data_IF_749864014873
#
_entry.id   IF_749864014873
#
_cell.length_a   1.000
_cell.length_b   1.000
_cell.length_c   1.000
_cell.angle_alpha   90.00
_cell.angle_beta   90.00
_cell.angle_gamma   90.00
#
_symmetry.space_group_name_H-M   'P 1'
#
loop_
_entity.id
_entity.type
_entity.pdbx_description
1 polymer ?
#
# COMPACT_ATOMS: atom_id res chain seq x y z
N UNK A 1 17.45 -6.91 -18.91
CA UNK A 1 16.05 -7.56 -18.98
C UNK A 1 16.15 -8.34 -17.32
N UNK A 2 14.87 -7.94 -16.64
CA UNK A 2 14.93 -8.58 -15.42
C UNK A 2 14.48 -9.85 -15.42
N UNK A 3 15.44 -10.75 -15.30
CA UNK A 3 15.19 -12.38 -14.94
C UNK A 3 14.12 -12.53 -13.33
N UNK A 4 13.20 -12.72 -14.05
CA UNK A 4 12.32 -13.90 -12.84
C UNK A 4 12.71 -15.50 -12.72
N UNK A 5 13.17 -16.25 -11.34
CA UNK A 5 13.16 -18.00 -11.78
C UNK A 5 11.77 -18.04 -12.16
N UNK A 6 11.89 -19.25 -12.42
CA UNK A 6 10.68 -20.32 -12.69
C UNK A 6 9.59 -20.18 -12.10
N UNK A 7 10.20 -20.47 -11.11
CA UNK A 7 8.96 -20.46 -9.59
C UNK A 7 8.78 -19.29 -9.90
N UNK A 8 9.26 -17.94 -9.53
CA UNK A 8 8.64 -16.62 -9.77
C UNK A 8 7.81 -16.41 -11.08
N UNK A 9 7.92 -17.28 -12.07
CA UNK A 9 6.77 -16.91 -13.13
C UNK A 9 5.54 -17.64 -12.72
N UNK A 10 5.82 -18.80 -12.48
CA UNK A 10 4.60 -20.08 -11.96
C UNK A 10 4.00 -19.17 -11.01
N UNK A 11 4.01 -18.64 -10.09
CA UNK A 11 3.69 -17.90 -8.98
C UNK A 11 2.81 -16.84 -9.47
N UNK A 12 3.36 -15.61 -10.75
CA UNK A 12 2.93 -15.00 -11.01
C UNK A 12 1.22 -15.28 -12.10
N UNK A 13 1.77 -16.69 -12.74
CA UNK A 13 0.69 -16.91 -13.55
C UNK A 13 -0.07 -17.16 -13.04
N UNK A 14 -0.23 -17.50 -11.41
CA UNK A 14 -0.73 -18.62 -10.83
C UNK A 14 -1.52 -17.02 -10.28
N UNK A 15 -1.09 -16.18 -9.63
CA UNK A 15 -2.36 -15.06 -9.02
C UNK A 15 -2.58 -14.15 -10.00
N UNK A 16 -1.92 -14.08 -10.94
CA UNK A 16 -2.81 -13.82 -12.87
C UNK A 16 -3.99 -14.29 -13.14
N UNK A 17 -3.99 -15.73 -12.91
CA UNK A 17 -5.52 -16.40 -13.37
C UNK A 17 -6.37 -16.25 -12.21
N UNK A 18 -5.83 -16.17 -10.74
CA UNK A 18 -7.18 -15.80 -9.82
C UNK A 18 -7.92 -13.88 -10.30
N UNK A 19 -6.64 -13.12 -10.00
CA UNK A 19 -7.23 -11.66 -10.34
C UNK A 19 -7.82 -11.81 -11.88
N UNK A 20 -7.78 -12.87 -12.82
CA UNK A 20 -8.72 -12.55 -14.27
C UNK A 20 -9.67 -13.64 -13.66
N UNK A 21 -9.97 -14.24 -12.87
CA UNK A 21 -11.27 -14.65 -12.63
C UNK A 21 -12.18 -13.94 -11.22
N UNK A 22 -11.65 -13.86 -10.34
CA UNK A 22 -11.95 -13.45 -9.24
C UNK A 22 -11.95 -11.87 -9.07
N UNK A 23 -11.08 -10.96 -8.94
CA UNK A 23 -10.67 -9.94 -8.90
C UNK A 23 -11.10 -8.67 -9.85
N UNK A 24 -10.77 -9.12 -11.22
CA UNK A 24 -11.06 -7.72 -12.51
C UNK A 24 -12.36 -8.19 -12.82
N UNK A 25 -13.22 -8.78 -12.21
CA UNK A 25 -14.63 -8.64 -12.67
C UNK A 25 -15.85 -8.01 -11.59
N UNK A 26 -14.95 -8.28 -10.51
CA UNK A 26 -15.96 -7.46 -9.04
C UNK A 26 -15.38 -6.15 -8.75
N UNK A 27 -14.47 -5.63 -9.94
CA UNK A 27 -13.51 -4.76 -9.09
C UNK A 27 -14.65 -2.96 -9.46
N UNK A 28 -15.08 -2.93 -10.60
CA UNK A 28 -15.78 -2.05 -11.41
C UNK A 28 -17.24 -1.81 -10.04
N UNK A 29 -17.96 -2.86 -10.04
CA UNK A 29 -19.39 -2.95 -8.72
C UNK A 29 -18.89 -2.70 -7.44
N UNK A 30 -17.51 -3.38 -7.32
CA UNK A 30 -17.15 -3.15 -5.64
C UNK A 30 -16.64 -1.46 -5.50
N UNK A 31 -15.81 -0.76 -6.62
CA UNK A 31 -15.51 1.24 -6.64
C UNK A 31 -17.20 1.43 -6.70
N UNK A 32 -18.38 1.46 -7.33
CA UNK A 32 -19.33 1.86 -7.16
C UNK A 32 -19.72 1.93 -6.08
N UNK A 33 -19.99 1.18 -5.26
CA UNK A 33 -20.44 0.48 -3.56
C UNK A 33 -19.54 1.23 -2.68
N UNK A 34 -18.18 1.70 -3.32
CA UNK A 34 -17.89 1.79 -2.23
C UNK A 34 -17.16 1.29 -0.81
N UNK A 35 -17.83 -0.31 -1.05
CA UNK A 35 -17.50 -1.12 -0.40
C UNK A 35 -16.35 -2.07 -0.17
N UNK A 36 -16.08 -2.48 1.30
CA UNK A 36 -14.54 -3.14 1.61
C UNK A 36 -14.82 -4.55 1.19
N UNK A 37 -13.79 -5.47 0.06
CA UNK A 37 -14.00 -6.21 -0.84
C UNK A 37 -13.80 -8.09 0.30
N UNK A 38 -15.18 -7.54 1.23
CA UNK A 38 -14.48 -8.77 2.21
C UNK A 38 -14.72 -10.34 1.65
N UNK A 39 -15.44 -10.28 0.45
CA UNK A 39 -15.11 -12.49 0.66
C UNK A 39 -13.78 -12.13 -0.49
N UNK A 40 -13.34 -11.33 -1.51
CA UNK A 40 -11.95 -11.08 -1.36
C UNK A 40 -10.97 -11.23 -1.07
N UNK A 41 -10.80 -10.52 0.45
CA UNK A 41 -9.87 -10.07 1.00
C UNK A 41 -9.66 -11.51 1.78
N UNK A 42 -10.88 -12.31 2.38
CA UNK A 42 -10.76 -13.49 2.96
C UNK A 42 -10.15 -14.41 2.03
N UNK A 43 -10.59 -14.51 0.68
CA UNK A 43 -10.01 -15.26 0.17
C UNK A 43 -8.41 -15.15 -0.34
N UNK A 44 -8.31 -13.94 -0.45
CA UNK A 44 -6.22 -13.86 -0.26
C UNK A 44 -6.07 -14.56 0.79
N UNK A 45 -6.76 -14.18 2.06
CA UNK A 45 -5.71 -15.00 2.86
C UNK A 45 -6.19 -16.74 3.19
N UNK A 46 -7.45 -17.42 2.36
CA UNK A 46 -7.24 -18.61 2.31
C UNK A 46 -6.26 -19.04 0.94
N UNK A 47 -5.83 -18.52 0.37
CA UNK A 47 -4.45 -18.63 -0.52
C UNK A 47 -3.60 -18.25 -0.20
N UNK A 48 -3.08 -17.98 1.05
CA UNK A 48 -2.05 -17.73 1.79
C UNK A 48 -1.30 -16.23 0.97
N UNK A 49 -1.92 -15.88 0.43
CA UNK A 49 -1.56 -14.54 -0.16
C UNK A 49 -0.89 -13.13 1.03
N UNK A 50 -2.03 -13.22 1.78
CA UNK A 50 -1.91 -11.91 3.10
C UNK A 50 -0.32 -12.83 3.59
N UNK A 51 -0.24 -13.52 3.65
CA UNK A 51 0.86 -14.55 4.43
C UNK A 51 2.32 -14.79 3.58
N UNK A 52 2.45 -14.05 2.81
CA UNK A 52 3.67 -14.55 1.85
C UNK A 52 4.78 -14.11 2.63
N UNK A 53 5.31 -12.83 3.27
CA UNK A 53 6.21 -12.05 3.88
C UNK A 53 6.37 -13.32 4.77
N UNK A 54 5.95 -13.63 5.50
CA UNK A 54 5.66 -14.23 7.15
C UNK A 54 6.44 -15.82 6.86
N UNK A 55 7.23 -16.18 8.32
CA UNK A 55 7.54 -17.43 8.38
C UNK A 55 6.43 -18.57 8.21
N UNK A 56 6.60 -19.39 7.89
CA UNK A 56 6.09 -20.89 7.68
C UNK A 56 5.24 -21.06 9.10
N UNK A 57 6.03 -20.75 10.20
CA UNK A 57 5.28 -21.39 11.75
C UNK A 57 4.51 -20.24 11.88
N UNK A 58 3.97 -19.44 11.24
CA UNK A 58 3.12 -18.24 11.49
C UNK A 58 2.15 -18.94 10.71
N UNK A 59 1.88 -19.18 9.46
CA UNK A 59 1.36 -19.62 8.26
C UNK A 59 1.72 -18.90 7.16
N UNK A 60 2.90 -18.38 7.03
CA UNK A 60 3.17 -17.96 5.90
C UNK A 60 3.77 -18.53 4.81
N UNK A 61 4.61 -17.56 3.85
CA UNK A 61 4.86 -18.30 3.04
C UNK A 61 7.26 -18.43 2.83
N UNK A 62 7.44 -17.15 3.33
CA UNK A 62 8.84 -16.77 3.54
C UNK A 62 9.21 -16.54 2.45
N UNK A 63 8.06 -15.72 1.46
CA UNK A 63 8.82 -15.30 -0.03
C UNK A 63 9.70 -13.54 0.40
N UNK A 64 10.33 -13.81 -0.67
CA UNK A 64 11.05 -12.98 -1.17
C UNK A 64 10.50 -11.26 -1.46
N UNK A 65 10.67 -9.74 -1.52
CA UNK A 65 10.30 -9.18 -1.90
C UNK A 65 9.96 -9.10 -3.44
N UNK A 66 10.78 -9.64 -4.36
CA UNK A 66 10.05 -9.84 -5.91
C UNK A 66 9.29 -10.49 -5.96
N UNK A 67 8.65 -11.10 -5.10
CA UNK A 67 7.78 -12.52 -5.07
C UNK A 67 6.50 -11.85 -4.64
N UNK A 68 6.56 -10.68 -3.85
CA UNK A 68 5.90 -10.19 -3.00
C UNK A 68 4.82 -9.03 -3.50
N UNK A 69 6.44 -8.45 -4.65
CA UNK A 69 5.91 -7.12 -5.90
C UNK A 69 5.25 -8.21 -6.87
N UNK A 70 5.64 -9.29 -6.82
CA UNK A 70 4.95 -9.76 -8.53
C UNK A 70 2.68 -9.96 -7.90
N UNK A 71 3.05 -10.55 -7.09
CA UNK A 71 1.74 -10.43 -6.15
C UNK A 71 0.86 -9.05 -6.48
N UNK A 72 1.39 -7.90 -5.29
CA UNK A 72 0.83 -7.24 -5.31
C UNK A 72 0.56 -5.84 -6.56
N UNK A 73 2.23 -6.25 -7.84
CA UNK A 73 1.57 -5.84 -9.39
C UNK A 73 0.46 -6.26 -10.22
N UNK A 74 -0.23 -7.85 -9.71
CA UNK A 74 -0.49 -8.49 -10.44
C UNK A 74 -2.22 -8.34 -9.85
N UNK A 75 -2.08 -7.87 -8.79
CA UNK A 75 -3.61 -7.54 -7.67
C UNK A 75 -4.30 -6.23 -7.94
N UNK A 76 -3.08 -4.92 -7.89
CA UNK A 76 -3.46 -3.81 -8.51
C UNK A 76 -3.94 -3.75 -9.92
N UNK A 77 -3.42 -4.72 -10.82
CA UNK A 77 -3.51 -4.84 -12.26
C UNK A 77 -5.40 -4.85 -12.54
N UNK A 78 -5.57 -6.21 -11.25
CA UNK A 78 -7.16 -6.66 -11.06
C UNK A 78 -8.25 -5.36 -10.53
N UNK A 79 -7.18 -4.99 -9.35
CA UNK A 79 -8.55 -4.10 -8.48
C UNK A 79 -7.23 -3.08 -8.03
N UNK A 80 -6.84 -1.75 -7.93
CA UNK A 80 -6.07 -1.24 -6.56
C UNK A 80 -6.47 -0.81 -6.04
N UNK A 81 -8.15 -0.96 -5.07
CA UNK A 81 -8.78 -1.25 -3.80
C UNK A 81 -8.25 -2.34 -3.41
N UNK A 82 -8.58 -3.72 -3.87
CA UNK A 82 -8.42 -4.32 -3.21
C UNK A 82 -6.71 -4.47 -2.81
N UNK A 83 -6.19 -4.08 -3.48
CA UNK A 83 -4.48 -4.31 -3.65
C UNK A 83 -4.01 -3.36 -2.38
N UNK A 84 -4.64 -2.18 -2.24
CA UNK A 84 -4.41 -1.29 -0.87
C UNK A 84 -4.79 -1.82 0.24
N UNK A 85 -6.00 -2.65 0.57
CA UNK A 85 -6.67 -2.97 1.31
C UNK A 85 -5.43 -4.23 1.84
N UNK A 86 -5.14 -5.24 1.06
CA UNK A 86 -4.11 -6.28 1.13
C UNK A 86 -2.78 -5.76 1.60
N UNK A 87 -2.78 -4.95 0.77
CA UNK A 87 -1.34 -4.42 1.07
C UNK A 87 -0.72 -3.75 2.53
N UNK A 88 -2.13 -2.70 2.88
CA UNK A 88 -2.52 -1.92 4.36
C UNK A 88 -2.18 -3.99 5.25
N UNK A 89 -2.99 -4.61 5.16
CA UNK A 89 -2.86 -5.75 5.83
C UNK A 89 -1.23 -6.60 6.28
N UNK A 90 -0.66 -7.10 4.87
CA UNK A 90 0.10 -7.97 4.94
C UNK A 90 1.48 -7.13 5.15
N UNK A 91 1.55 -5.86 5.21
CA UNK A 91 3.13 -4.99 5.18
C UNK A 91 2.45 -4.20 6.72
N UNK A 92 1.77 -3.60 6.67
CA UNK A 92 1.84 -2.45 7.87
C UNK A 92 0.72 -3.01 9.22
N UNK A 93 -0.66 -3.68 8.91
CA UNK A 93 -1.23 -4.02 9.62
C UNK A 93 -0.70 -4.90 11.13
N UNK A 94 0.06 -6.04 9.57
CA UNK A 94 0.47 -7.25 10.79
C UNK A 94 2.42 -6.83 11.13
N UNK A 95 3.19 -6.45 10.00
CA UNK A 95 4.73 -6.48 10.71
C UNK A 95 4.56 -5.88 12.41
N UNK A 96 4.29 -4.91 12.62
CA UNK A 96 4.79 -4.35 14.19
C UNK A 96 4.33 -5.42 14.99
N UNK A 97 3.41 -6.91 15.10
CA UNK A 97 3.16 -7.46 15.42
C UNK A 97 3.83 -8.67 15.62
N UNK A 98 4.18 -9.12 14.20
CA UNK A 98 5.32 -9.98 13.82
C UNK A 98 7.12 -9.45 14.63
N UNK A 99 7.39 -8.23 14.38
CA UNK A 99 8.77 -8.24 14.83
C UNK A 99 8.48 -7.75 16.17
N UNK A 100 7.76 -7.17 16.94
CA UNK A 100 7.47 -6.34 18.35
C UNK A 100 6.56 -7.43 19.16
N UNK A 101 5.93 -8.07 18.82
CA UNK A 101 4.72 -9.02 19.77
C UNK A 101 5.37 -9.55 20.30
N UNK A 102 5.05 -10.11 21.02
CA UNK A 102 5.37 -11.62 22.50
C UNK A 102 4.83 -12.66 21.17
N UNK A 103 5.27 -13.72 21.72
CA UNK A 103 4.90 -15.26 21.25
C UNK A 103 3.41 -15.02 20.98
N UNK A 104 3.00 -15.09 22.44
CA UNK A 104 1.18 -14.57 22.31
C UNK A 104 0.50 -14.02 21.63
N UNK A 105 1.03 -12.74 21.10
CA UNK A 105 0.50 -11.51 19.98
C UNK A 105 0.71 -12.08 19.05
N UNK A 106 1.12 -12.90 18.67
CA UNK A 106 1.64 -13.22 17.29
C UNK A 106 0.82 -14.44 17.18
N UNK A 107 0.53 -15.33 17.88
CA UNK A 107 -0.50 -16.51 17.66
C UNK A 107 -1.77 -16.04 17.86
N UNK A 108 -2.38 -15.25 18.80
CA UNK A 108 -3.49 -14.87 18.91
C UNK A 108 -4.29 -13.65 17.79
N UNK A 109 -3.34 -12.31 17.29
CA UNK A 109 -3.66 -11.84 16.05
C UNK A 109 -2.95 -11.71 14.62
N UNK A 110 -1.64 -12.27 15.01
CA UNK A 110 -0.67 -12.20 13.41
C UNK A 110 -1.50 -13.29 12.79
N UNK A 111 -1.85 -14.76 13.04
CA UNK A 111 -2.08 -15.88 12.56
C UNK A 111 -2.98 -15.76 11.87
N UNK A 112 -4.44 -15.50 12.83
CA UNK A 112 -5.50 -15.22 11.94
C UNK A 112 -5.49 -14.01 11.20
N UNK A 113 -4.80 -12.75 11.47
CA UNK A 113 -4.77 -11.66 10.03
C UNK A 113 -4.31 -12.55 9.01
N UNK A 114 -3.17 -13.23 8.97
CA UNK A 114 -2.44 -13.80 8.10
C UNK A 114 -3.27 -14.83 7.12
N UNK A 115 -4.51 -15.08 7.61
CA UNK A 115 -5.56 -15.93 7.03
C UNK A 115 -7.22 -15.33 6.61
N UNK A 116 -6.70 -13.63 6.65
CA UNK A 116 -8.09 -13.08 6.57
C UNK A 116 -9.10 -13.22 7.49
N UNK A 117 -8.72 -13.81 9.00
CA UNK A 117 -10.13 -14.22 9.87
C UNK A 117 -10.25 -13.12 10.38
N UNK A 118 -9.00 -11.65 10.69
CA UNK A 118 -8.67 -10.42 11.06
C UNK A 118 -8.62 -9.28 10.50
N UNK A 119 -8.98 -8.27 10.77
CA UNK A 119 -8.36 -7.17 9.60
C UNK A 119 -7.61 -6.38 10.43
N UNK A 120 -6.17 -6.45 10.35
CA UNK A 120 -5.64 -5.53 10.46
C UNK A 120 -5.34 -4.31 10.21
N UNK A 121 -4.66 -3.25 11.20
CA UNK A 121 -4.44 -1.91 10.05
C UNK A 121 -3.41 -1.57 11.12
N UNK A 122 -2.93 -0.34 10.60
CA UNK A 122 -1.63 0.90 11.13
C UNK A 122 -2.31 2.05 10.90
N UNK A 123 -2.17 3.00 12.18
CA UNK A 123 -2.69 4.63 12.57
C UNK A 123 -1.54 4.87 13.18
N UNK A 124 -1.02 6.20 12.22
CA UNK A 124 -0.14 6.77 12.33
C UNK A 124 -0.65 8.31 12.25
N UNK A 125 -1.03 8.88 10.65
CA UNK A 125 -1.69 9.75 10.67
C UNK A 125 -2.89 10.32 11.57
N UNK A 126 -2.51 11.63 11.59
CA UNK A 126 -3.64 12.55 12.31
C UNK A 126 -4.37 13.90 11.70
N UNK A 127 -5.19 14.31 12.37
CA UNK A 127 -5.95 15.70 11.40
C UNK A 127 -5.03 16.53 10.98
N UNK A 128 -3.98 16.93 12.00
CA UNK A 128 -2.64 18.02 11.67
C UNK A 128 -1.66 17.15 11.49
N UNK A 129 -1.27 15.98 11.13
CA UNK A 129 -0.20 15.37 11.40
C UNK A 129 0.13 14.21 10.22
N UNK A 130 0.52 14.70 9.00
CA UNK A 130 0.82 13.75 8.34
C UNK A 130 2.09 13.25 7.69
N UNK A 131 2.73 14.77 6.97
CA UNK A 131 3.97 14.59 6.60
C UNK A 131 4.86 14.71 7.92
N UNK A 132 4.58 15.52 8.85
CA UNK A 132 5.05 15.79 9.99
C UNK A 132 4.15 14.98 11.43
N UNK A 133 5.18 13.83 11.36
CA UNK A 133 5.04 12.88 12.15
C UNK A 133 5.21 13.16 13.60
N UNK A 134 6.47 14.41 13.68
CA UNK A 134 6.70 14.42 14.85
C UNK A 134 5.29 15.32 15.51
N UNK A 135 4.49 15.91 15.02
CA UNK A 135 3.63 16.27 15.33
C UNK A 135 2.13 15.91 15.17
N UNK A 136 2.48 14.77 16.32
CA UNK A 136 1.19 13.91 16.70
C UNK A 136 0.84 14.19 17.86
N UNK A 137 -0.28 14.56 18.14
CA UNK A 137 -1.01 14.31 19.19
C UNK A 137 -1.35 13.09 20.04
N UNK A 138 -1.79 12.34 19.68
CA UNK A 138 -2.27 11.07 20.08
C UNK A 138 -1.21 10.77 21.61
N UNK A 139 -1.70 10.55 22.90
CA UNK A 139 -1.07 10.11 23.63
C UNK A 139 -1.19 9.11 24.75
N UNK A 140 -0.01 8.39 25.26
CA UNK A 140 -0.41 7.45 26.15
C UNK A 140 0.33 7.45 27.62
N UNK A 141 -0.60 7.56 28.62
CA UNK A 141 -0.75 7.67 29.61
C UNK A 141 -0.20 6.41 30.33
N UNK A 142 0.88 6.46 31.53
CA UNK A 142 1.38 5.14 32.39
C UNK A 142 -0.04 4.97 33.09
N UNK A 143 -0.73 4.06 32.94
CA UNK A 143 -1.61 3.59 34.50
C UNK A 143 -1.60 2.47 35.21
N UNK A 144 -0.99 2.18 36.41
CA UNK A 144 -0.42 1.12 37.00
C UNK A 144 0.92 0.77 35.81
N UNK A 145 0.22 -0.46 35.75
CA UNK A 145 1.09 -1.57 35.01
C UNK A 145 0.82 -1.18 33.16
N UNK A 146 -0.31 -0.86 32.60
CA UNK A 146 -1.19 -0.59 31.38
C UNK A 146 -0.62 1.10 31.21
N UNK A 147 -1.52 0.97 30.50
CA UNK A 147 -1.61 2.57 29.52
C UNK A 147 -3.25 3.23 29.33
N UNK A 148 -3.18 4.39 29.03
CA UNK A 148 -4.69 4.46 28.98
C UNK A 148 -3.95 5.57 27.36
N UNK A 149 -4.60 5.38 26.21
CA UNK A 149 -4.38 6.05 25.00
C UNK A 149 -5.74 7.13 24.89
N UNK A 150 -5.46 8.12 24.22
CA UNK A 150 -6.21 9.61 24.03
C UNK A 150 -5.90 10.07 23.08
N UNK A 151 -6.94 10.24 21.67
CA UNK A 151 -6.51 10.71 20.96
C UNK A 151 -7.41 10.41 19.38
N UNK A 152 -7.26 11.22 18.54
CA UNK A 152 -7.60 11.19 17.00
C UNK A 152 -6.47 10.24 15.98
N UNK A 153 -6.73 9.43 15.39
CA UNK A 153 -6.01 9.06 14.14
C UNK A 153 -7.20 9.36 13.01
N UNK A 154 -6.72 9.59 11.36
CA UNK A 154 -7.44 9.98 10.23
C UNK A 154 -6.46 9.05 9.11
N UNK A 155 -7.31 9.45 7.92
CA UNK A 155 -7.01 8.40 6.83
C UNK A 155 -6.53 7.02 6.68
N UNK A 156 -6.98 6.25 8.24
CA UNK A 156 -6.62 5.00 8.51
C UNK A 156 -7.43 3.71 7.35
N UNK A 157 -6.33 3.42 6.63
CA UNK A 157 -6.55 2.19 5.59
C UNK A 157 -7.32 0.93 6.13
N UNK A 158 -8.47 0.18 5.82
CA UNK A 158 -9.10 -0.49 6.85
C UNK A 158 -9.98 -0.32 7.93
N UNK A 159 -9.75 1.14 8.45
CA UNK A 159 -9.97 1.15 9.89
C UNK A 159 -11.57 0.88 10.12
N UNK A 160 -12.75 1.29 9.21
CA UNK A 160 -14.05 1.36 9.63
C UNK A 160 -14.22 -0.53 10.18
N UNK A 161 -13.25 -1.43 9.20
CA UNK A 161 -13.72 -3.14 9.51
C UNK A 161 -12.23 -3.34 10.78
N UNK A 162 -11.37 -2.67 10.99
CA UNK A 162 -10.30 -2.90 11.06
C UNK A 162 -10.81 -4.12 13.02
N UNK A 163 -10.42 -5.27 13.30
CA UNK A 163 -10.11 -6.04 14.51
C UNK A 163 -9.02 -5.46 15.09
N UNK A 164 -8.07 -5.14 14.83
CA UNK A 164 -7.20 -4.96 15.64
C UNK A 164 -5.97 -3.90 14.54
N UNK A 165 -5.54 -3.05 15.43
CA UNK A 165 -5.06 -1.81 15.24
C UNK A 165 -3.71 -1.34 15.84
N UNK A 166 -2.33 -1.46 14.89
CA UNK A 166 -0.98 -0.89 15.49
C UNK A 166 -1.32 0.98 15.52
N UNK A 167 -1.03 1.15 16.94
CA UNK A 167 -1.50 2.82 17.27
C UNK A 167 -0.10 3.07 17.43
N UNK A 168 0.19 4.33 16.35
CA UNK A 168 1.69 5.26 17.18
C UNK A 168 0.68 6.44 18.27
N UNK A 169 1.42 6.79 19.72
CA UNK A 169 1.26 7.36 19.91
C UNK A 169 2.35 8.01 21.22
N UNK A 170 2.57 8.90 21.62
CA UNK A 170 3.26 9.80 22.56
C UNK A 170 3.17 9.28 23.75
N UNK A 171 4.18 8.56 24.64
CA UNK A 171 4.38 8.73 25.91
C UNK A 171 4.85 9.19 26.54
N UNK A 172 5.34 10.88 26.57
CA UNK A 172 5.62 11.80 26.66
C UNK A 172 5.61 13.20 26.14
N UNK A 173 4.60 14.31 26.89
CA UNK A 173 4.24 16.02 26.77
C UNK A 173 5.35 16.78 25.22
N UNK A 174 6.55 15.96 25.39
CA UNK A 174 7.53 16.49 24.56
C UNK A 174 7.50 16.31 23.05
N UNK A 175 7.89 17.51 22.31
CA UNK A 175 7.61 17.63 21.13
C UNK A 175 8.63 16.92 20.04
N UNK A 176 8.67 16.12 19.58
CA UNK A 176 9.35 15.32 18.42
C UNK A 176 9.29 13.70 18.53
N UNK A 177 10.59 12.73 17.48
CA UNK A 177 9.70 11.39 17.42
C UNK A 177 10.77 10.32 18.23
N UNK A 178 11.15 10.68 19.12
CA UNK A 178 11.87 10.20 20.47
C UNK A 178 10.50 9.28 20.97
N UNK A 179 9.78 9.94 21.48
CA UNK A 179 9.36 9.61 22.08
C UNK A 179 7.47 9.20 21.86
N UNK A 180 7.70 8.47 20.53
CA UNK A 180 6.50 8.22 20.45
C UNK A 180 6.69 6.40 19.84
N UNK A 181 6.03 5.82 20.43
CA UNK A 181 6.02 4.36 20.97
C UNK A 181 4.21 3.49 20.20
N UNK A 182 4.63 2.25 19.93
CA UNK A 182 3.64 1.18 19.16
C UNK A 182 2.74 0.81 20.12
N UNK A 183 1.09 0.57 20.02
CA UNK A 183 0.41 0.16 20.52
C UNK A 183 -0.59 -0.67 19.95
N UNK A 184 -0.69 -2.02 20.51
CA UNK A 184 -1.74 -3.18 19.84
C UNK A 184 -2.87 -2.82 20.51
N UNK A 185 -3.77 -2.51 19.44
CA UNK A 185 -5.39 -2.68 20.36
C UNK A 185 -6.13 -3.63 19.76
N UNK A 186 -7.14 -4.14 20.12
CA UNK A 186 -7.81 -5.18 19.85
C UNK A 186 -9.34 -4.53 20.44
N UNK A 187 -10.08 -4.16 18.89
CA UNK A 187 -11.43 -3.90 18.97
C UNK A 187 -12.46 -4.01 19.98
N UNK A 188 -12.44 -5.67 20.30
CA UNK A 188 -13.34 -6.39 20.91
C UNK A 188 -13.26 -6.49 22.50
N UNK A 189 -11.89 -6.08 22.79
CA UNK A 189 -11.28 -6.71 24.25
C UNK A 189 -11.11 -4.83 25.23
N UNK A 190 -11.44 -4.28 24.09
CA UNK A 190 -10.82 -3.03 24.90
C UNK A 190 -11.94 -1.62 24.74
N UNK A 191 -12.03 -0.51 25.31
CA UNK A 191 -13.51 -0.60 25.35
C UNK A 191 -12.61 1.16 25.14
N UNK A 192 -13.58 2.23 24.53
CA UNK A 192 -13.30 3.49 24.14
C UNK A 192 -12.81 3.64 22.71
N UNK A 193 -12.64 2.56 21.99
CA UNK A 193 -12.40 2.77 20.05
C UNK A 193 -13.49 3.11 19.91
N UNK A 194 -13.58 4.25 19.07
CA UNK A 194 -14.79 4.17 18.29
C UNK A 194 -14.51 4.62 16.59
N UNK A 195 -14.81 3.70 15.69
CA UNK A 195 -14.29 3.46 13.75
C UNK A 195 -15.12 4.58 13.78
N UNK A 196 -14.97 5.43 13.25
CA UNK A 196 -15.69 6.22 12.09
C UNK A 196 -15.86 5.82 11.06
N UNK A 197 -17.06 6.41 10.31
CA UNK A 197 -17.52 6.32 8.83
C UNK A 197 -16.28 6.53 7.74
N UNK A 198 -16.89 5.72 6.87
CA UNK A 198 -15.61 5.84 5.61
C UNK A 198 -15.43 6.99 5.10
N UNK A 199 -14.25 7.51 4.63
CA UNK A 199 -14.27 9.26 4.28
C UNK A 199 -14.63 8.80 3.02
N UNK A 200 -15.67 9.12 2.31
CA UNK A 200 -15.91 9.26 0.51
C UNK A 200 -14.69 9.92 -0.13
N UNK A 201 -14.06 8.82 -1.06
CA UNK A 201 -12.87 9.17 -1.92
C UNK A 201 -13.28 9.29 -3.09
N UNK A 202 -12.56 9.95 -4.00
CA UNK A 202 -12.31 9.72 -5.63
C UNK A 202 -12.03 8.37 -6.09
N UNK A 203 -10.89 8.18 -5.13
CA UNK A 203 -9.82 6.72 -5.58
C UNK A 203 -9.99 5.96 -4.70
N UNK A 204 -9.65 4.45 -4.87
CA UNK A 204 -9.80 3.33 -4.10
C UNK A 204 -10.92 3.25 -3.45
N UNK A 205 -12.25 3.47 -4.01
CA UNK A 205 -13.69 3.75 -3.42
C UNK A 205 -13.51 2.87 -2.30
N UNK A 206 -13.50 1.23 -2.75
CA UNK A 206 -13.72 0.24 -2.21
C UNK A 206 -12.24 -0.35 -1.10
N UNK A 207 -11.40 0.33 -1.04
CA UNK A 207 -10.47 0.42 0.59
C UNK A 207 -11.05 1.06 0.86
N UNK A 208 -11.71 0.67 2.39
CA UNK A 208 -12.07 1.88 2.81
C UNK A 208 -11.30 2.38 3.88
N UNK A 209 -11.27 3.83 4.25
CA UNK A 209 -10.44 4.28 4.79
C UNK A 209 -11.48 5.35 5.88
N UNK A 210 -10.80 5.94 7.20
CA UNK A 210 -11.65 6.08 8.23
C UNK A 210 -10.48 6.61 9.32
N UNK A 211 -11.47 7.30 10.37
CA UNK A 211 -10.82 8.06 11.37
C UNK A 211 -11.38 6.77 12.56
N UNK A 212 -10.37 7.00 13.66
CA UNK A 212 -9.91 5.90 14.97
C UNK A 212 -10.57 7.08 16.35
N UNK A 213 -11.59 7.37 16.56
CA UNK A 213 -11.33 8.10 17.99
C UNK A 213 -11.08 7.29 19.29
N UNK A 214 -9.93 7.48 20.04
CA UNK A 214 -9.49 6.76 21.44
C UNK A 214 -10.32 7.56 22.66
N UNK A 215 -10.52 6.98 23.10
CA UNK A 215 -11.17 7.90 24.42
C UNK A 215 -11.06 6.93 25.49
N UNK A 216 -9.86 7.19 26.72
CA UNK A 216 -9.44 7.02 27.62
C UNK A 216 -9.42 5.10 27.20
N UNK A 217 -8.95 4.95 25.75
CA UNK A 217 -8.44 3.05 25.94
C UNK A 217 -7.94 2.34 26.92
N UNK A 218 -7.85 1.67 27.81
CA UNK A 218 -7.22 1.00 28.49
C UNK A 218 -6.73 -0.05 27.86
N UNK A 219 -4.93 0.17 27.92
CA UNK A 219 -4.03 -0.93 27.26
C UNK A 219 -2.96 -1.83 28.03
N UNK A 220 -3.32 -2.61 28.39
CA UNK A 220 -2.25 -4.14 28.89
C UNK A 220 -0.62 -3.67 28.45
N UNK A 221 -0.17 -3.45 29.51
CA UNK A 221 1.14 -3.57 29.58
C UNK A 221 1.90 -4.29 28.24
N UNK A 222 1.81 -6.21 28.31
CA UNK A 222 1.98 -6.37 27.21
C UNK A 222 1.51 -6.12 25.98
N UNK A 223 0.60 -5.16 25.44
CA UNK A 223 0.23 -4.99 24.09
C UNK A 223 0.95 -3.60 23.85
N UNK A 224 2.57 -3.05 24.35
CA UNK A 224 3.24 -1.98 23.98
C UNK A 224 4.09 -2.63 23.25
N UNK A 225 4.01 -2.37 22.00
CA UNK A 225 4.87 -3.22 20.48
C UNK A 225 6.21 -2.55 21.05
N UNK A 226 7.57 -3.37 21.49
CA UNK A 226 9.07 -3.12 21.32
C UNK A 226 9.35 -1.98 22.32
N UNK A 227 8.61 -1.34 22.86
CA UNK A 227 8.92 -0.45 24.64
C UNK A 227 8.34 0.93 24.30
N UNK A 228 8.95 1.46 24.67
CA UNK A 228 8.29 2.88 25.13
C UNK A 228 8.83 3.69 24.71
N UNK A 229 9.71 4.09 23.54
CA UNK A 229 10.10 4.47 22.40
C UNK A 229 10.69 3.92 21.52
N UNK A 230 11.42 4.88 20.68
CA UNK A 230 11.89 4.06 19.07
C UNK A 230 10.64 3.42 18.21
N UNK A 231 9.72 4.69 18.42
CA UNK A 231 8.52 4.16 17.23
C UNK A 231 8.38 4.33 15.83
N UNK A 232 9.22 5.30 15.60
CA UNK A 232 9.88 6.02 14.26
C UNK A 232 10.88 4.98 13.76
N UNK A 233 11.92 5.03 14.50
CA UNK A 233 12.88 4.10 14.01
C UNK A 233 12.27 2.02 13.67
N UNK A 234 11.60 2.19 14.27
CA UNK A 234 10.26 0.98 14.38
C UNK A 234 9.31 1.07 13.00
N UNK A 235 8.98 2.25 12.47
CA UNK A 235 8.47 2.68 11.52
C UNK A 235 9.28 2.54 10.36
N UNK A 236 10.65 3.11 10.26
CA UNK A 236 11.84 3.25 9.40
C UNK A 236 11.71 1.89 8.71
N UNK A 237 12.11 1.24 9.70
CA UNK A 237 12.47 -0.45 9.50
C UNK A 237 11.53 -0.65 8.21
N UNK A 238 10.59 -0.41 7.89
CA UNK A 238 9.66 -0.96 7.32
C UNK A 238 9.05 -0.34 6.02
N UNK A 239 9.75 1.12 6.45
CA UNK A 239 9.37 2.31 4.94
C UNK A 239 9.92 1.92 3.67
N UNK A 240 11.22 1.45 3.57
CA UNK A 240 11.30 0.50 2.29
C UNK A 240 10.82 0.02 1.46
N UNK A 241 10.47 -1.10 1.97
CA UNK A 241 9.78 -2.00 1.58
C UNK A 241 7.78 -1.91 1.48
N UNK A 242 7.37 -0.63 1.80
CA UNK A 242 6.22 -0.22 1.88
C UNK A 242 6.43 0.74 -0.13
N UNK A 243 7.84 1.44 0.76
CA UNK A 243 7.58 1.86 -0.86
C UNK A 243 8.06 1.69 -2.37
N UNK A 244 8.76 0.44 -1.97
CA UNK A 244 8.99 -0.52 -3.15
C UNK A 244 7.51 -1.14 -3.67
N UNK A 245 6.99 -1.72 -2.54
CA UNK A 245 5.18 -1.87 -2.72
C UNK A 245 4.69 -1.50 -3.54
N UNK A 246 4.47 -0.05 -2.75
CA UNK A 246 3.68 1.28 -3.71
C UNK A 246 4.21 1.60 -4.82
N UNK A 247 5.51 1.24 -5.26
CA UNK A 247 6.14 0.92 -7.02
C UNK A 247 5.61 -0.10 -7.66
N UNK A 248 5.51 -1.36 -6.87
CA UNK A 248 4.64 -2.51 -7.95
C UNK A 248 3.47 -2.46 -7.97
N UNK A 249 2.46 -1.75 -7.03
CA UNK A 249 1.47 -1.49 -7.29
C UNK A 249 0.61 -0.27 -8.24
N UNK A 250 1.59 0.38 -8.61
CA UNK A 250 1.70 1.71 -9.36
C UNK A 250 2.12 0.86 -10.38
N UNK A 251 2.72 0.34 -10.97
CA UNK A 251 3.56 -0.19 -11.44
C UNK A 251 2.14 -1.77 -12.87
N UNK A 252 1.40 -1.88 -11.53
CA UNK A 252 -0.09 -3.15 -11.74
C UNK A 252 -1.50 -2.41 -11.95
N UNK A 253 -1.68 -0.79 -11.92
CA UNK A 253 -2.21 -0.22 -12.15
C UNK A 253 -2.31 0.42 -14.00
N UNK A 254 -0.79 0.66 -13.92
CA UNK A 254 -0.31 1.29 -15.17
C UNK A 254 -0.12 0.16 -16.07
N UNK A 255 0.00 -1.00 -15.63
CA UNK A 255 -0.56 -1.98 -17.01
C UNK A 255 -1.93 -2.11 -17.13
N UNK A 256 -2.97 -2.62 -16.44
CA UNK A 256 -3.84 -2.37 -16.61
C UNK A 256 -4.35 -1.30 -17.89
N UNK A 257 -4.16 0.15 -17.35
CA UNK A 257 -4.36 1.48 -18.20
C UNK A 257 -4.08 0.86 -19.70
N UNK A 258 -2.50 0.60 -19.62
CA UNK A 258 -1.61 0.68 -21.24
C UNK A 258 -2.79 -0.46 -21.76
N UNK A 259 -3.11 -1.57 -21.24
CA UNK A 259 -3.45 -2.57 -21.97
C UNK A 259 -5.41 -1.94 -22.53
N UNK A 260 -6.01 -1.78 -21.59
CA UNK A 260 -7.21 -1.26 -21.87
C UNK A 260 -6.79 -0.06 -23.06
N UNK A 261 -6.45 0.85 -23.04
CA UNK A 261 -5.95 1.24 -23.55
C UNK A 261 -5.47 1.31 -25.64
N UNK A 262 -4.20 0.23 -25.70
CA UNK A 262 -4.14 -0.52 -26.53
C UNK A 262 -5.01 -1.39 -27.07
N UNK A 263 -6.21 -2.03 -26.49
CA UNK A 263 -7.20 -2.91 -27.01
C UNK A 263 -8.05 -2.09 -27.50
N UNK A 264 -8.51 -0.76 -27.34
CA UNK A 264 -9.53 0.35 -27.46
C UNK A 264 -9.01 0.81 -28.70
N UNK A 265 -7.75 1.27 -28.66
CA UNK A 265 -7.26 1.72 -29.59
C UNK A 265 -7.00 0.59 -31.13
N UNK A 266 -7.05 -0.52 -31.03
CA UNK A 266 -6.70 -1.40 -31.90
C UNK A 266 -8.16 -1.60 -32.97
N UNK A 267 -9.50 -1.76 -31.78
CA UNK A 267 -10.88 -1.67 -32.53
C UNK A 267 -11.79 -0.48 -32.77
N UNK A 268 -11.51 0.95 -32.10
CA UNK A 268 -11.79 2.13 -32.45
C UNK A 268 -11.73 2.94 -33.63
N UNK A 269 -12.74 2.97 -34.66
CA UNK A 269 -12.12 3.47 -35.99
C UNK A 269 -12.31 5.05 -36.34
N UNK A 270 -11.38 5.56 -36.77
CA UNK A 270 -11.65 6.88 -36.71
C UNK A 270 -11.10 7.40 -38.56
N UNK A 271 -11.26 8.24 -39.02
CA UNK A 271 -10.83 8.35 -40.23
C UNK A 271 -10.62 6.98 -41.34
N UNK A 272 -11.56 6.57 -41.53
CA UNK A 272 -10.87 5.10 -41.98
C UNK A 272 -10.30 4.02 -41.97
N UNK A 273 -9.61 4.20 -40.36
CA UNK A 273 -8.81 3.27 -39.98
C UNK A 273 -9.00 2.92 -38.24
N UNK A 274 -8.40 1.77 -37.65
CA UNK A 274 -7.70 1.97 -36.52
C UNK A 274 -7.26 2.87 -35.37
N UNK A 275 -7.85 3.68 -34.63
CA UNK A 275 -7.17 4.92 -34.14
C UNK A 275 -5.70 4.34 -33.97
N UNK A 276 -5.27 3.05 -33.41
CA UNK A 276 -3.57 2.76 -33.32
C UNK A 276 -3.05 3.33 -34.47
N UNK A 277 -3.54 3.15 -35.56
CA UNK A 277 -2.80 3.46 -36.84
C UNK A 277 -2.39 4.86 -36.90
N UNK A 278 -2.85 5.81 -36.29
CA UNK A 278 -2.75 7.39 -36.05
C UNK A 278 -0.92 7.77 -35.51
N UNK A 279 -0.49 7.76 -36.02
CA UNK A 279 0.47 8.62 -35.57
C UNK A 279 0.83 9.18 -33.96
N UNK A 280 0.03 10.33 -33.76
CA UNK A 280 -0.74 10.66 -32.56
C UNK A 280 -0.53 9.84 -31.34
N UNK A 281 -1.69 8.56 -31.87
CA UNK A 281 -2.09 7.40 -30.66
C UNK A 281 -1.08 6.71 -30.53
N UNK A 282 0.21 5.97 -31.66
CA UNK A 282 0.81 5.65 -31.35
C UNK A 282 1.93 5.98 -30.71
N UNK A 283 2.49 7.59 -30.71
CA UNK A 283 3.28 7.71 -29.97
C UNK A 283 2.82 8.47 -28.79
N UNK A 284 1.97 8.46 -27.79
CA UNK A 284 1.23 8.20 -26.67
C UNK A 284 1.45 6.38 -26.14
N UNK A 285 1.36 5.69 -26.79
CA UNK A 285 1.44 4.22 -26.49
C UNK A 285 2.68 3.96 -26.20
N UNK A 286 3.30 4.69 -27.09
CA UNK A 286 4.68 4.02 -27.08
C UNK A 286 5.94 4.76 -25.61
N UNK A 287 5.52 6.06 -25.29
CA UNK A 287 5.73 6.77 -23.87
C UNK A 287 5.28 6.38 -22.90
N UNK A 288 4.21 5.89 -22.75
CA UNK A 288 3.26 4.73 -21.81
C UNK A 288 4.03 4.02 -21.51
N UNK A 289 4.03 3.10 -22.68
CA UNK A 289 5.06 1.42 -22.66
C UNK A 289 6.60 1.78 -22.35
N UNK A 290 7.19 2.91 -22.95
CA UNK A 290 8.45 3.12 -22.45
C UNK A 290 8.70 3.28 -20.72
N UNK A 291 8.13 4.40 -20.08
CA UNK A 291 7.73 4.97 -19.06
C UNK A 291 7.56 3.59 -18.19
N UNK A 292 6.19 2.85 -18.32
CA UNK A 292 5.98 1.89 -17.52
C UNK A 292 7.23 0.75 -17.58
N UNK A 293 7.67 0.50 -18.53
CA UNK A 293 8.93 0.07 -18.53
C UNK A 293 10.44 0.68 -17.44
N UNK A 294 10.51 1.31 -17.73
CA UNK A 294 11.50 2.41 -16.82
C UNK A 294 10.87 2.01 -15.36
N UNK A 295 9.85 2.35 -15.07
CA UNK A 295 9.32 1.96 -13.65
C UNK A 295 9.28 0.34 -12.94
N UNK A 296 8.71 -0.08 -13.94
CA UNK A 296 9.40 -1.55 -13.78
C UNK A 296 10.48 -2.55 -13.21
N UNK A 297 11.68 -1.84 -14.60
CA UNK A 297 12.98 -2.12 -14.10
C UNK A 297 13.54 -1.72 -12.57
N UNK A 298 13.19 -0.30 -12.19
CA UNK A 298 13.13 0.19 -10.81
C UNK A 298 12.88 -0.29 -9.77
N UNK A 299 11.31 -1.31 -9.80
CA UNK A 299 10.76 -1.81 -8.78
C UNK A 299 11.29 -3.41 -8.80
N UNK A 300 11.65 -3.78 -9.01
CA UNK A 300 11.83 -5.21 -9.17
C UNK A 300 14.09 -4.81 -9.00
N UNK A 301 14.35 -3.90 -9.45
CA UNK A 301 15.63 -3.81 -8.88
C UNK A 301 15.98 -3.53 -7.49
N UNK A 302 14.75 -2.48 -6.94
CA UNK A 302 14.84 -2.16 -5.37
C UNK A 302 14.54 -3.35 -4.49
N UNK A 303 13.52 -4.01 -5.47
CA UNK A 303 13.31 -5.25 -4.45
C UNK A 303 14.32 -6.52 -4.40
N UNK A 304 14.96 -6.75 -5.58
CA UNK A 304 15.96 -7.42 -5.31
C UNK A 304 17.29 -7.29 -4.18
N UNK A 305 17.63 -5.80 -4.27
CA UNK A 305 18.01 -5.40 -3.43
C UNK A 305 17.66 -5.47 -1.72
N UNK A 306 16.26 -5.25 -1.66
CA UNK A 306 15.57 -5.75 -0.26
C UNK A 306 16.23 -7.10 -0.14
N UNK A 307 16.17 -7.92 -0.71
CA UNK A 307 16.08 -9.61 -0.71
C UNK A 307 17.47 -9.90 -0.82
N UNK A 308 18.67 -9.11 -1.28
CA UNK A 308 20.34 -8.82 -0.74
C UNK A 308 20.38 -8.38 0.83
N UNK A 309 19.73 -8.14 1.44
CA UNK A 309 19.70 -7.11 2.59
C UNK A 309 20.23 -5.86 2.72
N UNK A 310 20.03 -5.07 1.39
CA UNK A 310 20.96 -3.94 1.17
C UNK A 310 19.72 -3.01 1.81
N UNK A 311 20.68 -1.72 2.63
CA UNK A 311 19.90 -0.44 2.83
C UNK A 311 19.16 0.37 1.31
N UNK A 312 18.23 0.72 1.35
CA UNK A 312 17.65 1.56 -0.17
C UNK A 312 16.97 2.04 0.32
N UNK A 313 16.99 2.94 1.18
CA UNK A 313 16.04 3.53 1.67
C UNK A 313 15.95 5.37 0.69
N UNK A 314 16.95 5.87 0.24
CA UNK A 314 16.79 6.52 -1.32
C UNK A 314 16.78 6.12 -2.47
N UNK A 315 16.49 4.83 -3.05
CA UNK A 315 16.69 4.28 -4.20
C UNK A 315 15.17 3.52 -4.19
N UNK A 316 14.54 3.77 -2.42
CA UNK A 316 13.05 2.73 -2.66
C UNK A 316 12.67 4.10 -2.54
N UNK A 317 12.96 5.50 -2.31
CA UNK A 317 12.21 6.67 -2.43
C UNK A 317 12.57 6.85 -3.88
N UNK A 318 13.47 6.88 -4.89
CA UNK A 318 13.18 7.51 -6.13
C UNK A 318 11.96 6.80 -6.91
N UNK A 319 12.25 4.96 -6.43
CA UNK A 319 11.52 3.96 -7.17
C UNK A 319 9.92 4.64 -7.24
N UNK A 320 9.79 4.83 -5.58
CA UNK A 320 8.12 5.06 -5.27
C UNK A 320 7.29 6.26 -6.29
N UNK A 321 9.15 7.25 -6.23
CA UNK A 321 8.10 8.64 -7.04
C UNK A 321 7.92 8.51 -8.46
N UNK A 322 9.17 7.81 -9.12
CA UNK A 322 9.13 7.87 -10.65
C UNK A 322 7.52 7.11 -10.92
N UNK A 323 7.50 5.32 -10.21
CA UNK A 323 6.50 4.70 -10.34
C UNK A 323 4.85 5.00 -10.06
N UNK A 324 4.58 5.73 -9.04
CA UNK A 324 3.80 6.74 -8.59
C UNK A 324 3.15 8.03 -9.51
N UNK A 325 4.34 8.93 -9.80
CA UNK A 325 4.25 9.85 -11.10
C UNK A 325 4.09 9.02 -12.65
N UNK A 326 4.37 8.42 -12.83
CA UNK A 326 4.41 7.53 -14.24
C UNK A 326 3.48 6.85 -13.96
N UNK A 327 2.79 6.66 -12.96
CA UNK A 327 1.11 5.51 -13.27
C UNK A 327 0.35 6.51 -13.64
N UNK A 328 0.22 8.18 -12.75
CA UNK A 328 -0.66 9.28 -12.90
C UNK A 328 -0.73 9.61 -14.62
N UNK A 329 0.84 9.68 -15.24
CA UNK A 329 0.54 9.93 -16.33
C UNK A 329 0.03 8.86 -17.34
N UNK A 330 0.25 7.67 -17.00
CA UNK A 330 -0.03 6.60 -18.14
C UNK A 330 -1.58 6.35 -18.20
N UNK A 331 -2.31 6.47 -17.01
CA UNK A 331 -4.12 6.25 -16.73
C UNK A 331 -4.27 8.05 -17.28
N UNK A 332 -4.52 8.82 -17.27
CA UNK A 332 -4.42 9.97 -17.64
C UNK A 332 -4.49 10.01 -19.23
N UNK A 333 -3.12 9.27 -19.95
CA UNK A 333 -3.27 9.11 -21.45
C UNK A 333 -3.80 8.18 -21.95
N UNK A 334 -4.03 7.19 -21.02
CA UNK A 334 -5.12 5.96 -21.33
C UNK A 334 -6.26 6.69 -21.30
N UNK A 335 -7.03 7.34 -20.14
CA UNK A 335 -8.30 7.98 -20.20
C UNK A 335 -8.41 8.77 -22.09
N UNK A 336 -7.40 9.71 -22.29
CA UNK A 336 -7.66 10.81 -23.50
C UNK A 336 -7.80 9.91 -24.73
N UNK A 337 -6.86 8.50 -24.57
CA UNK A 337 -7.14 7.31 -26.03
C UNK A 337 -8.53 6.93 -26.14
N UNK A 338 -9.32 7.14 -24.74
CA UNK A 338 -11.15 6.66 -24.93
C UNK A 338 -11.83 8.42 -25.34
N UNK A 339 -11.28 9.42 -25.42
CA UNK A 339 -11.94 10.63 -25.75
C UNK A 339 -12.98 10.29 -24.50
N UNK A 340 -13.90 11.25 -25.17
CA UNK A 340 -15.43 11.07 -24.37
C UNK A 340 -16.19 9.70 -23.50
N UNK A 341 -15.51 8.50 -24.23
CA UNK A 341 -15.67 7.17 -23.07
C UNK A 341 -14.63 7.03 -22.28
N UNK A 342 -13.72 7.92 -21.97
CA UNK A 342 -12.72 8.03 -20.92
C UNK A 342 -13.36 8.30 -19.20
N UNK A 343 -14.43 9.57 -19.78
CA UNK A 343 -15.47 9.57 -19.05
C UNK A 343 -16.54 9.15 -18.61
N UNK A 344 -17.12 7.91 -19.37
CA UNK A 344 -18.30 7.10 -18.93
C UNK A 344 -17.80 5.92 -17.96
N UNK A 345 -18.44 6.26 -16.90
CA UNK A 345 -18.46 4.62 -15.69
C UNK A 345 -17.96 3.40 -16.39
N UNK A 346 -18.77 3.20 -17.46
CA UNK A 346 -19.23 1.81 -18.00
C UNK A 346 -17.59 1.46 -18.66
N UNK A 347 -16.90 2.39 -18.39
CA UNK A 347 -14.91 1.79 -18.73
C UNK A 347 -14.46 1.73 -18.06
N UNK A 348 -13.24 1.28 -17.55
CA UNK A 348 -12.61 1.08 -16.21
C UNK A 348 -11.42 2.43 -16.64
N UNK A 349 -11.19 2.41 -17.52
CA UNK A 349 -10.21 3.62 -17.82
C UNK A 349 -10.09 5.22 -16.69
N UNK A 350 -11.78 5.57 -16.46
CA UNK A 350 -11.90 6.54 -15.54
C UNK A 350 -11.69 5.90 -14.19
N UNK A 351 -11.92 4.90 -13.54
CA UNK A 351 -11.21 4.16 -12.18
C UNK A 351 -9.60 4.28 -12.18
N UNK A 352 -9.34 3.69 -13.27
CA UNK A 352 -7.92 4.03 -13.10
C UNK A 352 -6.93 4.94 -12.90
N UNK A 353 -7.66 6.01 -13.61
CA UNK A 353 -7.59 7.28 -13.38
C UNK A 353 -7.69 7.99 -12.17
N UNK A 354 -8.80 7.65 -11.75
CA UNK A 354 -8.97 8.19 -10.15
C UNK A 354 -8.23 7.51 -8.95
N UNK A 355 -7.89 5.95 -9.42
CA UNK A 355 -6.77 4.93 -8.44
C UNK A 355 -5.36 5.91 -8.48
N UNK A 356 -5.08 5.86 -9.37
CA UNK A 356 -3.83 6.59 -9.66
C UNK A 356 -3.18 7.76 -8.70
N UNK A 357 -4.25 8.14 -8.44
CA UNK A 357 -4.47 9.82 -7.57
C UNK A 357 -4.04 9.33 -5.91
N UNK A 358 -4.39 8.18 -5.55
CA UNK A 358 -4.11 7.26 -4.11
C UNK A 358 -2.52 7.17 -3.57
N UNK A 359 -1.58 6.95 -5.25
CA UNK A 359 -0.56 6.65 -5.18
C UNK A 359 0.76 7.78 -5.00
N UNK A 360 0.27 9.41 -4.76
CA UNK A 360 0.81 9.53 -4.62
C UNK A 360 0.78 10.39 -3.37
N UNK A 361 -0.05 10.37 -2.32
CA UNK A 361 0.64 10.95 -0.99
C UNK A 361 0.56 9.79 -0.17
N UNK A 362 0.41 8.21 -0.27
CA UNK A 362 0.26 6.87 -0.13
C UNK A 362 1.90 6.53 -0.16
N UNK A 363 2.70 5.89 1.14
CA UNK A 363 4.32 5.72 1.27
C UNK A 363 5.08 6.96 1.43
N UNK A 364 4.70 8.09 1.95
CA UNK A 364 5.01 8.90 1.51
C UNK A 364 4.75 9.89 0.39
N UNK A 365 4.68 11.61 0.35
CA UNK A 365 4.33 12.23 -0.58
C UNK A 365 5.35 12.34 -1.54
N UNK A 366 4.73 12.98 -3.07
CA UNK A 366 6.08 12.98 -3.96
C UNK A 366 7.15 14.11 -3.25
N UNK A 367 7.25 14.75 -2.68
CA UNK A 367 7.64 16.25 -1.86
C UNK A 367 8.33 15.30 -1.11
N UNK A 368 7.64 14.68 -0.25
CA UNK A 368 8.61 13.95 1.16
C UNK A 368 9.69 13.14 0.31
N UNK A 369 9.45 12.32 -0.46
CA UNK A 369 9.92 11.87 -1.38
C UNK A 369 11.57 12.07 -1.83
N UNK A 370 11.58 13.20 -2.57
CA UNK A 370 12.05 14.16 -2.84
C UNK A 370 13.06 14.60 -1.74
N UNK A 371 12.94 15.56 -0.58
CA UNK A 371 13.21 15.46 0.64
C UNK A 371 13.87 14.46 1.17
N UNK A 372 13.66 13.19 0.68
CA UNK A 372 14.93 11.99 0.74
C UNK A 372 16.21 11.92 0.28
N UNK A 373 15.31 11.85 -0.97
CA UNK A 373 16.41 11.85 -2.21
C UNK A 373 17.44 13.38 -1.88
N UNK A 374 17.02 14.19 -1.31
CA UNK A 374 18.08 15.11 -1.45
C UNK A 374 19.12 15.55 -0.30
N UNK A 375 18.60 14.71 0.80
CA UNK A 375 19.35 14.64 1.71
C UNK A 375 20.29 13.79 1.83
N UNK A 376 20.74 12.82 0.75
CA UNK A 376 22.11 12.13 0.32
C UNK A 376 22.16 12.49 -0.76
N UNK A 377 22.25 13.74 -1.12
CA UNK A 377 23.03 14.18 -2.36
C UNK A 377 24.21 14.99 -1.52
N UNK A 378 25.17 13.95 -2.00
CA UNK A 378 26.89 14.82 -1.74
C UNK A 378 27.33 15.49 -2.96
N UNK A 379 26.94 16.64 -3.33
CA UNK A 379 27.63 17.42 -4.21
C UNK A 379 28.93 17.45 -4.52
N UNK A 380 29.55 17.75 -3.35
CA UNK A 380 30.92 18.20 -3.30
C UNK A 380 32.04 16.65 -3.19
N UNK A 381 31.05 15.43 -3.33
CA UNK A 381 31.94 14.13 -3.72
C UNK A 381 31.64 13.50 -4.94
N UNK A 382 31.00 14.14 -5.55
CA UNK A 382 30.91 13.57 -6.68
C UNK A 382 29.86 11.90 -6.66
N UNK A 383 29.37 11.54 -5.33
CA UNK A 383 28.86 9.94 -5.31
C UNK A 383 27.15 10.13 -5.75
N UNK A 384 27.15 10.47 -6.25
CA UNK A 384 25.65 10.58 -7.00
C UNK A 384 25.28 9.57 -8.01
N UNK A 385 26.16 8.39 -8.49
CA UNK A 385 25.65 7.19 -8.98
C UNK A 385 26.69 6.51 -8.46
N UNK A 386 26.76 6.12 -7.25
CA UNK A 386 28.15 4.83 -6.86
C UNK A 386 26.45 3.86 -6.12
#
# INVERSE_FOLDING_TARGET
MIQFTAEQEEFRRAVARFVDAEVAPAADALDERAEFPARLFKRLGELGYLGLRYPEAYGGAGADMVTYCLFAEELARGSMSLAAAACMQSLMGTYFIYKFGSEDLRRKYLVPALRGDLVATFALTEPNAGSDVASITTRAERRGDGWVLRGVKTWVTNAPVADVLTVAAKTSGERGLKNIALFLLDRAAMRGITLGKSIEKMAVRASVTGEILLEDVEVPAGHLLGGETGGVEKIGGILSEIRVMTAAISVGLARAAYGAALAYARERQAFGKPIVEHQAIGFKLADMLASLHAALLMTYQAAARLDAGRSIAREAAMTKLVASEMAVKVTDEAARIFASYGLAMEYPVQRYFRDARFLLPGGGTSEILRVVIGRDLDWERGQAFA
#
